data_IF_807507002158
#
_entry.id   IF_807507002158
#
_cell.length_a   1.000
_cell.length_b   1.000
_cell.length_c   1.000
_cell.angle_alpha   90.00
_cell.angle_beta   90.00
_cell.angle_gamma   90.00
#
_symmetry.space_group_name_H-M   'P 1'
#
loop_
_entity.id
_entity.type
_entity.pdbx_description
1 polymer ?
#
# COMPACT_ATOMS: atom_id res chain seq x y z
N UNK A 1 -11.28 48.87 58.36
CA UNK A 1 -11.65 47.47 57.32
C UNK A 1 -10.96 46.56 56.82
N UNK A 2 -10.62 45.68 57.13
CA UNK A 2 -10.07 44.52 57.04
C UNK A 2 -10.30 43.55 55.82
N UNK A 3 -9.41 43.75 54.48
CA UNK A 3 -10.48 43.28 53.68
C UNK A 3 -9.57 41.84 53.71
N UNK A 4 -10.48 40.72 54.08
CA UNK A 4 -10.24 39.18 53.99
C UNK A 4 -9.87 38.25 52.57
N UNK A 5 -8.63 38.27 52.41
CA UNK A 5 -8.11 38.02 50.83
C UNK A 5 -8.62 36.51 50.68
N UNK A 6 -9.68 36.53 49.86
CA UNK A 6 -10.70 34.91 49.42
C UNK A 6 -9.72 33.99 48.50
N UNK A 7 -9.03 33.21 49.43
CA UNK A 7 -8.10 32.43 48.62
C UNK A 7 -8.84 31.43 48.12
N UNK A 8 -10.08 30.98 48.19
CA UNK A 8 -10.76 29.94 47.54
C UNK A 8 -10.67 30.67 45.84
N UNK A 9 -10.84 31.67 45.65
CA UNK A 9 -10.95 32.51 44.38
C UNK A 9 -9.47 32.38 43.54
N UNK A 10 -8.60 32.28 44.24
CA UNK A 10 -6.95 31.87 43.96
C UNK A 10 -6.65 30.38 43.15
N UNK A 11 -7.26 29.52 44.43
CA UNK A 11 -7.47 27.51 44.36
C UNK A 11 -7.99 27.57 42.92
N UNK A 12 -9.16 28.40 42.86
CA UNK A 12 -10.03 27.96 41.39
C UNK A 12 -9.55 28.65 39.90
N UNK A 13 -8.80 30.18 40.29
CA UNK A 13 -8.23 30.10 39.09
C UNK A 13 -6.76 29.24 38.97
N UNK A 14 -6.27 28.84 39.82
CA UNK A 14 -4.50 28.04 39.48
C UNK A 14 -5.74 26.41 39.26
N UNK A 15 -6.37 26.24 39.66
CA UNK A 15 -7.12 24.69 38.99
C UNK A 15 -8.03 25.01 37.52
N UNK A 16 -8.16 26.07 37.26
CA UNK A 16 -8.35 26.08 35.90
C UNK A 16 -7.42 26.45 35.02
N UNK A 17 -6.15 27.14 35.54
CA UNK A 17 -5.25 27.32 34.84
C UNK A 17 -3.93 25.87 34.09
N UNK A 18 -4.59 25.41 35.40
CA UNK A 18 -3.72 23.36 35.72
C UNK A 18 -4.55 23.03 34.04
N UNK A 19 -5.53 22.74 34.21
CA UNK A 19 -6.60 21.99 33.24
C UNK A 19 -6.49 22.42 32.01
N UNK A 20 -6.47 23.93 31.33
CA UNK A 20 -6.06 24.27 30.23
C UNK A 20 -4.62 23.84 29.77
N UNK A 21 -4.05 23.83 30.63
CA UNK A 21 -2.13 23.41 30.12
C UNK A 21 -2.12 21.72 29.51
N UNK A 22 -3.15 21.49 30.73
CA UNK A 22 -3.26 19.59 30.19
C UNK A 22 -3.53 19.51 29.03
N UNK A 23 -4.91 19.80 28.86
CA UNK A 23 -5.67 19.95 27.60
C UNK A 23 -4.41 20.36 26.33
N UNK A 24 -3.68 21.37 26.27
CA UNK A 24 -2.71 22.20 25.22
C UNK A 24 -1.86 20.97 24.62
N UNK A 25 -1.42 19.87 25.23
CA UNK A 25 0.06 19.33 25.40
C UNK A 25 -0.84 17.49 24.59
N UNK A 26 -2.69 17.62 25.16
CA UNK A 26 -2.53 16.68 24.10
C UNK A 26 -3.16 16.61 22.97
N UNK A 27 -2.93 17.70 21.91
CA UNK A 27 -3.07 18.31 20.97
C UNK A 27 -1.85 18.21 19.75
N UNK A 28 -0.73 17.57 20.32
CA UNK A 28 0.35 17.78 19.21
C UNK A 28 0.22 16.61 18.50
N UNK A 29 -0.47 16.63 17.73
CA UNK A 29 -0.46 15.71 16.26
C UNK A 29 0.05 16.40 15.08
N UNK A 30 0.46 15.52 13.58
CA UNK A 30 1.14 15.94 12.85
C UNK A 30 0.29 16.98 11.89
N UNK A 31 1.05 17.68 12.01
CA UNK A 31 0.30 18.99 11.47
C UNK A 31 -0.25 18.99 9.59
N UNK A 32 0.51 18.08 9.08
CA UNK A 32 0.05 17.39 7.97
C UNK A 32 -1.02 16.02 7.70
N UNK A 33 -1.34 16.04 8.70
CA UNK A 33 -2.16 14.77 9.05
C UNK A 33 -4.16 15.09 8.43
N UNK A 34 -4.22 14.50 7.49
CA UNK A 34 -5.03 14.73 6.59
C UNK A 34 -6.38 13.19 7.07
N UNK A 35 -7.02 13.20 7.99
CA UNK A 35 -7.85 12.15 8.27
C UNK A 35 -8.55 11.77 7.07
N UNK A 36 -9.73 12.61 6.57
CA UNK A 36 -10.05 12.07 4.92
C UNK A 36 -9.23 11.23 3.83
N UNK A 37 -7.99 11.72 3.91
CA UNK A 37 -7.26 10.92 3.09
C UNK A 37 -7.19 9.55 3.45
N UNK A 38 -6.74 9.75 5.10
CA UNK A 38 -5.89 8.83 5.42
C UNK A 38 -7.12 7.41 5.40
N UNK A 39 -8.47 7.99 5.85
CA UNK A 39 -9.29 7.01 6.09
C UNK A 39 -10.02 6.45 4.89
N UNK A 40 -9.61 7.25 3.60
CA UNK A 40 -10.04 6.49 2.07
C UNK A 40 -8.65 5.83 1.35
N UNK A 41 -7.94 5.61 2.03
CA UNK A 41 -6.79 5.35 1.55
C UNK A 41 -6.92 4.11 2.40
N UNK A 42 -7.35 3.64 3.56
CA UNK A 42 -7.36 2.47 4.76
C UNK A 42 -5.98 2.35 5.40
N UNK A 43 -5.55 3.87 5.73
CA UNK A 43 -4.62 3.78 6.57
C UNK A 43 -4.61 3.65 7.73
N UNK A 44 -3.70 3.04 8.58
CA UNK A 44 -3.58 3.20 10.28
C UNK A 44 -3.06 4.06 10.51
N UNK A 45 -2.64 4.56 12.00
CA UNK A 45 -2.28 5.92 12.49
C UNK A 45 -1.15 6.15 12.45
N UNK A 46 -0.37 5.31 11.39
CA UNK A 46 1.51 5.33 10.90
C UNK A 46 1.14 5.89 9.59
N UNK A 47 0.03 6.00 8.91
CA UNK A 47 -0.08 6.53 7.73
C UNK A 47 0.26 5.06 6.67
N UNK A 48 -0.36 3.94 6.84
CA UNK A 48 0.19 2.36 6.56
C UNK A 48 -0.97 1.59 6.56
N UNK A 49 -0.66 0.77 5.74
CA UNK A 49 -1.47 -0.62 5.84
C UNK A 49 -1.10 -1.85 5.04
N UNK A 50 -1.61 -2.85 5.38
CA UNK A 50 -1.10 -4.35 4.73
C UNK A 50 -1.23 -4.61 3.48
N UNK A 51 -0.52 -4.83 2.57
CA UNK A 51 -0.28 -5.22 1.29
C UNK A 51 -0.25 -6.88 1.39
N UNK A 52 -0.18 -7.37 0.02
CA UNK A 52 1.01 -8.61 -0.37
C UNK A 52 1.92 -8.31 -1.53
N UNK A 53 2.61 -8.66 -1.02
CA UNK A 53 3.90 -8.58 -1.91
C UNK A 53 4.12 -9.92 -2.42
N UNK A 54 4.62 -9.72 -3.88
CA UNK A 54 4.45 -10.84 -4.64
C UNK A 54 5.66 -11.09 -5.19
N UNK A 55 6.62 -12.11 -5.12
CA UNK A 55 7.82 -12.10 -5.80
C UNK A 55 7.50 -13.10 -6.85
N UNK A 56 7.64 -13.02 -8.38
CA UNK A 56 7.84 -13.89 -9.41
C UNK A 56 9.16 -14.50 -9.73
N UNK A 57 9.42 -15.78 -10.32
CA UNK A 57 10.19 -16.88 -10.47
C UNK A 57 9.84 -17.50 -11.54
N UNK A 58 10.66 -18.22 -12.11
CA UNK A 58 10.72 -19.14 -13.32
C UNK A 58 9.52 -20.27 -13.05
N UNK A 59 8.71 -20.57 -13.56
CA UNK A 59 7.97 -21.58 -13.13
C UNK A 59 8.84 -22.94 -13.33
N UNK A 60 7.41 -24.44 -13.48
CA UNK A 60 8.30 -25.78 -13.96
C UNK A 60 7.90 -26.12 -15.04
N UNK A 61 7.23 -24.73 -16.06
CA UNK A 61 6.95 -25.21 -17.68
C UNK A 61 7.63 -23.98 -18.34
N UNK A 62 8.59 -25.26 -19.38
CA UNK A 62 9.24 -24.18 -20.25
C UNK A 62 8.33 -24.25 -21.93
N UNK A 63 8.06 -23.63 -22.55
CA UNK A 63 7.18 -23.49 -23.72
C UNK A 63 8.35 -23.40 -24.71
N UNK A 64 8.40 -24.02 -25.44
CA UNK A 64 9.19 -24.24 -26.49
C UNK A 64 8.95 -23.32 -27.88
N UNK A 65 7.37 -23.22 -28.15
CA UNK A 65 6.81 -22.57 -28.99
C UNK A 65 6.88 -20.78 -28.68
N UNK A 66 7.62 -19.87 -29.44
CA UNK A 66 7.44 -19.08 -29.40
C UNK A 66 6.00 -18.33 -29.65
N UNK A 67 5.40 -18.26 -30.52
CA UNK A 67 4.05 -17.62 -30.91
C UNK A 67 2.95 -18.18 -29.44
N UNK A 68 3.30 -19.46 -28.94
CA UNK A 68 2.50 -19.38 -27.00
C UNK A 68 3.02 -18.92 -26.31
N UNK A 69 4.38 -18.64 -26.00
CA UNK A 69 4.92 -18.13 -25.49
C UNK A 69 4.64 -16.50 -25.35
N UNK A 70 4.91 -15.94 -26.58
CA UNK A 70 4.31 -14.31 -26.37
C UNK A 70 3.15 -13.82 -26.41
N UNK A 71 1.75 -14.98 -26.71
CA UNK A 71 0.83 -14.77 -26.75
C UNK A 71 0.15 -15.27 -24.75
N UNK A 72 0.87 -16.16 -24.46
CA UNK A 72 0.77 -15.62 -23.03
C UNK A 72 1.74 -14.41 -22.26
N UNK A 73 2.43 -14.02 -22.21
CA UNK A 73 2.83 -12.98 -21.95
C UNK A 73 2.17 -11.38 -22.25
N UNK A 74 1.53 -11.79 -23.53
CA UNK A 74 0.80 -10.64 -23.78
C UNK A 74 -0.55 -10.58 -22.76
N UNK A 75 -1.09 -11.84 -22.42
CA UNK A 75 -2.30 -12.09 -21.53
C UNK A 75 -1.73 -11.77 -20.05
N UNK A 76 -0.79 -11.90 -19.66
CA UNK A 76 0.20 -11.50 -18.39
C UNK A 76 0.15 -10.11 -18.36
N UNK A 77 0.40 -9.40 -19.35
CA UNK A 77 0.59 -8.02 -19.24
C UNK A 77 -0.98 -7.47 -19.59
N UNK A 78 -1.83 -7.74 -20.11
CA UNK A 78 -2.94 -7.24 -20.44
C UNK A 78 -4.23 -7.27 -18.64
N UNK A 79 -3.27 -8.61 -18.21
CA UNK A 79 -3.85 -8.97 -16.58
C UNK A 79 -3.35 -7.88 -15.65
N UNK A 80 -2.11 -7.51 -15.77
CA UNK A 80 -1.50 -6.52 -15.17
C UNK A 80 -2.56 -5.09 -15.04
N UNK A 81 -2.70 -4.77 -16.68
CA UNK A 81 -2.90 -3.32 -16.66
C UNK A 81 -4.54 -3.26 -15.92
N UNK A 82 -5.09 -4.50 -16.24
CA UNK A 82 -6.97 -4.86 -15.85
C UNK A 82 -6.91 -4.97 -14.28
N UNK A 83 -6.11 -5.80 -13.39
CA UNK A 83 -5.27 -5.22 -11.90
C UNK A 83 -5.33 -3.70 -11.43
N UNK A 84 -4.25 -3.27 -12.65
CA UNK A 84 -4.17 -1.80 -11.82
C UNK A 84 -4.71 -0.76 -11.92
N UNK A 85 -6.21 -0.96 -13.22
CA UNK A 85 -7.41 -0.18 -13.36
C UNK A 85 -7.91 -0.49 -12.29
N UNK A 86 -8.48 -1.48 -11.59
CA UNK A 86 -9.69 -2.30 -10.40
C UNK A 86 -8.90 -1.75 -9.27
N UNK A 87 -7.28 -1.49 -9.20
CA UNK A 87 -7.31 -0.65 -8.44
C UNK A 87 -7.03 -1.95 -7.15
N UNK A 88 -6.15 -3.35 -7.80
CA UNK A 88 -6.09 -4.08 -6.94
C UNK A 88 -4.43 -4.40 -7.10
N UNK A 89 -4.04 -3.90 -7.95
CA UNK A 89 -2.64 -4.06 -8.72
C UNK A 89 -1.86 -2.29 -7.89
N UNK A 90 -0.57 -2.21 -7.36
CA UNK A 90 -0.11 -1.37 -6.57
C UNK A 90 1.11 -1.02 -7.50
N UNK A 91 2.07 -2.14 -7.60
CA UNK A 91 3.05 -2.25 -8.51
C UNK A 91 2.89 -3.28 -9.20
N UNK A 92 3.77 -3.07 -10.42
CA UNK A 92 4.26 -4.49 -11.13
C UNK A 92 5.53 -3.70 -12.20
N UNK A 93 6.60 -4.57 -11.74
CA UNK A 93 8.02 -4.75 -12.22
C UNK A 93 8.47 -5.95 -12.45
N UNK A 94 9.54 -5.91 -13.63
CA UNK A 94 10.51 -6.54 -13.67
C UNK A 94 11.50 -6.42 -12.48
N UNK A 95 12.59 -7.52 -11.81
CA UNK A 95 13.60 -7.45 -11.39
C UNK A 95 15.08 -7.54 -12.56
N UNK A 96 15.74 -6.93 -11.98
CA UNK A 96 17.16 -7.23 -13.05
C UNK A 96 17.19 -8.81 -12.15
N UNK A 97 18.75 -9.33 -13.74
CA UNK A 97 18.92 -10.73 -13.59
C UNK A 97 19.44 -10.67 -11.56
N UNK A 98 19.45 -11.52 -10.71
CA UNK A 98 19.85 -11.32 -9.75
C UNK A 98 20.04 -13.40 -9.03
N UNK A 99 20.79 -13.26 -8.17
CA UNK A 99 21.50 -14.56 -7.75
C UNK A 99 20.00 -15.42 -7.37
N UNK A 100 19.44 -14.84 -7.15
CA UNK A 100 18.00 -15.45 -6.35
C UNK A 100 17.03 -16.26 -7.86
N UNK A 101 17.18 -15.56 -8.75
CA UNK A 101 16.52 -16.18 -9.83
C UNK A 101 15.15 -15.25 -9.90
N UNK A 102 14.63 -14.28 -8.93
CA UNK A 102 13.44 -13.59 -9.15
C UNK A 102 13.36 -12.33 -10.15
N UNK A 103 12.25 -12.78 -11.27
CA UNK A 103 12.16 -11.57 -12.51
C UNK A 103 11.33 -10.72 -12.09
N UNK A 104 10.59 -10.86 -11.55
CA UNK A 104 9.40 -9.31 -10.79
C UNK A 104 8.83 -9.66 -9.76
N UNK A 105 8.01 -8.15 -8.95
CA UNK A 105 7.32 -8.34 -8.15
C UNK A 105 6.12 -7.89 -8.74
N UNK A 106 5.20 -8.29 -7.72
CA UNK A 106 3.94 -7.39 -7.38
C UNK A 106 3.83 -6.92 -6.33
N UNK A 107 2.90 -5.79 -5.97
CA UNK A 107 2.52 -5.20 -4.72
C UNK A 107 0.61 -4.96 -4.91
N UNK A 108 0.09 -6.18 -4.43
CA UNK A 108 -1.50 -6.01 -4.37
C UNK A 108 -1.91 -5.49 -3.61
N UNK A 109 -3.01 -4.68 -3.58
CA UNK A 109 -3.93 -4.03 -2.82
C UNK A 109 -4.80 -4.80 -2.27
N UNK A 110 -4.85 -6.11 -1.47
CA UNK A 110 -5.32 -6.74 -0.99
C UNK A 110 -5.09 -7.10 0.50
N UNK A 111 -6.17 -7.72 1.52
CA UNK A 111 -5.69 -7.58 3.16
C UNK A 111 -5.00 -8.98 3.74
N UNK A 112 -5.72 -9.83 2.56
CA UNK A 112 -5.02 -11.96 2.76
C UNK A 112 -4.26 -12.02 1.60
N UNK A 113 -3.23 -13.19 1.60
CA UNK A 113 -2.74 -13.99 0.90
C UNK A 113 -3.38 -14.96 -0.08
N UNK A 114 -4.93 -15.24 0.36
CA UNK A 114 -6.25 -15.90 0.02
C UNK A 114 -6.84 -15.24 -1.35
N UNK A 115 -6.94 -13.61 -1.02
CA UNK A 115 -7.73 -12.79 -1.96
C UNK A 115 -6.09 -12.64 -2.78
N UNK A 116 -5.01 -12.74 -2.47
CA UNK A 116 -4.24 -12.17 -3.80
C UNK A 116 -4.23 -13.66 -4.68
N UNK A 117 -4.07 -14.97 -4.10
CA UNK A 117 -3.94 -16.23 -4.70
C UNK A 117 -4.86 -16.27 -6.22
N UNK A 118 -6.42 -15.47 -5.63
CA UNK A 118 -7.37 -15.70 -6.77
C UNK A 118 -7.14 -14.45 -7.57
N UNK A 119 -6.68 -13.63 -7.22
CA UNK A 119 -6.07 -12.46 -8.57
C UNK A 119 -5.05 -13.16 -8.97
N UNK A 120 -4.11 -13.84 -8.69
CA UNK A 120 -3.06 -14.64 -9.68
C UNK A 120 -3.26 -15.70 -10.32
N UNK A 121 -4.70 -16.40 -10.15
CA UNK A 121 -4.98 -17.56 -11.12
C UNK A 121 -5.55 -16.89 -11.89
N UNK A 122 -5.69 -15.45 -12.30
CA UNK A 122 -6.13 -14.88 -13.12
C UNK A 122 -5.36 -14.83 -14.75
N UNK A 123 -4.01 -14.58 -13.97
CA UNK A 123 -2.79 -14.55 -15.05
C UNK A 123 -2.42 -15.89 -15.80
N UNK A 124 -2.43 -15.38 -17.11
CA UNK A 124 -2.24 -17.25 -18.19
C UNK A 124 -0.75 -17.35 -18.07
N UNK A 125 0.20 -16.69 -17.48
CA UNK A 125 1.38 -17.04 -17.55
C UNK A 125 1.65 -17.93 -15.81
N UNK A 126 1.10 -17.50 -14.97
CA UNK A 126 1.13 -18.26 -13.66
C UNK A 126 0.37 -19.77 -13.55
N UNK A 127 -1.24 -19.21 -14.48
CA UNK A 127 -1.95 -19.97 -15.39
C UNK A 127 -1.46 -21.58 -15.38
N UNK A 128 -0.74 -21.18 -16.24
CA UNK A 128 0.25 -22.16 -16.92
C UNK A 128 1.43 -22.31 -16.66
N UNK A 129 1.96 -21.70 -15.58
CA UNK A 129 2.98 -22.52 -14.38
C UNK A 129 4.26 -22.23 -15.27
N UNK A 130 3.91 -21.02 -16.30
CA UNK A 130 5.35 -20.03 -16.87
C UNK A 130 6.03 -19.61 -15.41
N UNK A 131 5.20 -18.63 -14.77
CA UNK A 131 5.79 -18.15 -13.62
C UNK A 131 4.93 -18.97 -12.81
N UNK A 132 5.85 -19.21 -11.60
CA UNK A 132 5.67 -19.19 -10.25
C UNK A 132 5.80 -17.87 -9.57
N UNK A 133 4.98 -17.81 -8.03
CA UNK A 133 4.76 -16.89 -7.33
C UNK A 133 5.43 -17.12 -5.50
N UNK A 134 5.77 -16.46 -4.83
CA UNK A 134 6.36 -16.09 -3.70
C UNK A 134 5.44 -15.29 -3.23
N UNK A 135 4.57 -15.44 -1.62
CA UNK A 135 3.43 -14.21 -1.36
C UNK A 135 3.56 -14.22 0.13
N UNK A 136 4.47 -13.11 0.24
CA UNK A 136 4.52 -11.83 2.02
C UNK A 136 3.32 -11.19 2.15
N UNK A 137 2.72 -10.69 3.13
CA UNK A 137 2.45 -9.88 3.42
C UNK A 137 3.29 -8.96 3.96
N UNK A 138 3.01 -7.39 3.16
CA UNK A 138 3.73 -6.73 3.84
C UNK A 138 2.67 -5.30 3.95
N UNK A 139 4.06 -4.50 5.46
CA UNK A 139 3.25 -3.57 5.70
C UNK A 139 4.03 -2.54 5.35
N UNK A 140 3.07 -1.76 4.18
CA UNK A 140 3.63 -0.07 3.50
C UNK A 140 2.65 1.15 3.66
N UNK A 141 3.09 1.94 2.69
CA UNK A 141 2.60 3.23 3.17
C UNK A 141 1.42 2.69 1.88
N UNK A 142 -0.06 3.61 2.94
CA UNK A 142 -1.74 3.73 2.35
C UNK A 142 -1.16 4.64 1.18
N UNK A 143 -0.60 5.47 1.19
CA UNK A 143 -0.22 6.24 0.14
C UNK A 143 0.30 5.57 -1.39
N UNK A 144 0.81 4.73 -1.30
CA UNK A 144 1.31 4.04 -2.60
C UNK A 144 0.59 4.00 -3.66
N UNK A 145 -0.68 3.67 -3.58
CA UNK A 145 -1.03 3.43 -4.86
C UNK A 145 -1.61 5.18 -5.69
N UNK A 146 -1.34 6.07 -5.06
CA UNK A 146 -1.60 7.59 -5.26
C UNK A 146 -0.73 7.66 -6.68
N UNK A 147 0.35 6.93 -6.66
CA UNK A 147 1.67 6.89 -7.37
C UNK A 147 1.09 6.69 -8.80
N UNK A 148 -0.07 5.85 -8.96
CA UNK A 148 -0.47 5.50 -10.05
C UNK A 148 -0.99 6.29 -11.27
N UNK A 149 -1.82 7.58 -10.74
CA UNK A 149 -2.52 8.30 -11.20
C UNK A 149 -1.01 9.75 -12.25
N UNK A 150 -0.21 9.38 -11.78
CA UNK A 150 1.50 9.69 -12.34
C UNK A 150 1.60 9.11 -13.05
N UNK A 151 1.98 7.78 -12.67
CA UNK A 151 2.65 6.73 -13.57
C UNK A 151 2.28 6.60 -14.90
N UNK A 152 1.22 6.72 -15.08
CA UNK A 152 0.21 7.48 -16.57
C UNK A 152 0.47 8.44 -17.11
N UNK A 153 1.02 9.34 -16.31
CA UNK A 153 1.40 10.45 -17.31
C UNK A 153 2.73 10.40 -17.77
N UNK A 154 4.05 10.11 -17.10
CA UNK A 154 4.97 9.65 -17.34
C UNK A 154 5.77 9.05 -18.22
N UNK A 155 4.50 7.96 -18.77
CA UNK A 155 4.49 7.07 -19.85
C UNK A 155 4.50 7.65 -20.91
N UNK A 156 5.85 7.81 -22.00
CA UNK A 156 5.77 7.65 -23.64
C UNK A 156 4.85 7.43 -24.25
N UNK A 157 4.63 5.84 -23.89
CA UNK A 157 4.12 5.01 -24.87
C UNK A 157 3.17 4.44 -23.81
N UNK A 158 1.83 3.94 -23.95
CA UNK A 158 1.13 2.66 -23.26
C UNK A 158 2.00 1.65 -23.62
N UNK A 159 1.74 0.78 -23.15
CA UNK A 159 2.41 -0.61 -23.47
C UNK A 159 1.64 -1.44 -23.23
#
# INVERSE_FOLDING_TARGET
>A
MSFHSNNWFKVVIVLVFLSTSLAAKAQSGNPKFNKALADSLGADDYGMKMYVLVLLKAGTVTIADKKKTDSIFSGHLQNIRRLANEGKLTVAGPLENNDKGYRGIFILNVKTISEAKVLLETDPAIKAKVLETELYQWYGSAALPMYLQFSEKVEKTTY
#
